data_IF_083051293505
#
_entry.id   IF_083051293505
#
_cell.length_a   1.000
_cell.length_b   1.000
_cell.length_c   1.000
_cell.angle_alpha   90.00
_cell.angle_beta   90.00
_cell.angle_gamma   90.00
#
_symmetry.space_group_name_H-M   'P 1'
#
loop_
_entity.id
_entity.type
_entity.pdbx_description
1 polymer ?
#
# COMPACT_ATOMS: atom_id res chain seq x y z
N UNK A 1 17.92 5.66 16.81
CA UNK A 1 16.67 4.95 17.37
C UNK A 1 15.92 4.03 16.61
N UNK A 2 16.65 2.31 16.81
CA UNK A 2 16.38 1.27 16.13
C UNK A 2 14.69 1.67 16.19
N UNK A 3 13.79 1.34 15.23
CA UNK A 3 12.00 1.41 14.88
C UNK A 3 12.08 -0.09 15.72
N UNK A 4 11.56 -0.37 17.16
CA UNK A 4 11.42 -1.56 17.69
C UNK A 4 10.10 -2.19 16.84
N UNK A 5 9.84 -3.00 15.80
CA UNK A 5 8.61 -3.47 15.45
C UNK A 5 8.18 -4.42 16.29
N UNK A 6 7.29 -4.04 17.29
CA UNK A 6 6.29 -4.71 18.14
C UNK A 6 5.06 -5.06 18.13
N UNK A 7 4.95 -5.66 17.02
CA UNK A 7 3.47 -6.28 16.81
C UNK A 7 2.95 -7.27 17.62
N UNK A 8 1.80 -7.71 17.98
CA UNK A 8 1.29 -9.14 18.38
C UNK A 8 1.53 -10.04 17.98
N UNK A 9 1.81 -11.45 17.98
CA UNK A 9 1.79 -12.13 16.83
C UNK A 9 0.24 -12.78 17.35
N UNK A 10 -0.15 -12.98 15.81
CA UNK A 10 -2.33 -13.86 15.51
C UNK A 10 -1.73 -14.98 14.74
N UNK A 11 -2.59 -15.53 15.36
CA UNK A 11 -2.45 -16.75 14.55
C UNK A 11 -3.88 -16.59 13.21
N UNK A 12 -3.51 -16.43 12.18
CA UNK A 12 -4.14 -16.40 10.87
C UNK A 12 -4.86 -17.02 10.17
N UNK A 13 -6.32 -16.91 9.56
CA UNK A 13 -6.86 -17.74 9.21
C UNK A 13 -6.18 -18.29 7.64
N UNK A 14 -6.36 -19.24 6.97
CA UNK A 14 -5.27 -19.35 5.63
C UNK A 14 -6.10 -18.79 4.69
N UNK A 15 -6.19 -17.49 4.39
CA UNK A 15 -6.81 -16.62 3.54
C UNK A 15 -6.66 -17.24 2.13
N UNK A 16 -7.67 -17.24 1.24
CA UNK A 16 -8.21 -17.97 0.31
C UNK A 16 -7.09 -17.92 -0.53
N UNK A 17 -6.95 -19.47 -1.25
CA UNK A 17 -6.00 -19.38 -2.29
C UNK A 17 -6.45 -17.90 -3.72
N UNK A 18 -7.24 -18.16 -4.33
CA UNK A 18 -8.30 -17.02 -4.65
C UNK A 18 -7.50 -15.98 -4.65
N UNK A 19 -7.57 -15.21 -3.61
CA UNK A 19 -7.35 -13.96 -3.44
C UNK A 19 -5.62 -13.44 -3.50
N UNK A 20 -5.52 -14.92 -3.28
CA UNK A 20 -3.23 -14.79 -3.57
C UNK A 20 -3.02 -14.83 -4.84
N UNK A 21 -3.58 -16.23 -5.96
CA UNK A 21 -3.80 -15.55 -7.27
C UNK A 21 -3.88 -14.40 -7.84
N UNK A 22 -5.06 -13.58 -7.61
CA UNK A 22 -5.48 -12.18 -7.86
C UNK A 22 -4.75 -11.39 -7.60
N UNK A 23 -4.42 -11.32 -6.39
CA UNK A 23 -2.79 -9.89 -6.65
C UNK A 23 -1.80 -10.10 -6.77
N UNK A 24 -1.65 -11.37 -7.14
CA UNK A 24 -0.23 -11.81 -8.16
C UNK A 24 -0.04 -11.43 -9.15
N UNK A 25 -1.40 -11.84 -10.23
CA UNK A 25 -1.53 -11.55 -11.65
C UNK A 25 -2.06 -9.74 -11.93
N UNK A 26 -2.79 -9.51 -11.12
CA UNK A 26 -2.64 -8.11 -11.07
C UNK A 26 -1.02 -7.32 -10.61
N UNK A 27 -0.26 -7.63 -9.65
CA UNK A 27 0.95 -6.58 -9.57
C UNK A 27 1.52 -7.34 -10.69
N UNK A 28 2.14 -8.71 -11.35
CA UNK A 28 2.82 -8.76 -12.41
C UNK A 28 2.11 -7.83 -13.72
N UNK A 29 0.49 -7.86 -14.01
CA UNK A 29 0.33 -7.14 -14.62
C UNK A 29 0.37 -5.66 -15.09
N UNK A 30 0.36 -5.10 -13.71
CA UNK A 30 0.54 -3.04 -13.20
C UNK A 30 2.30 -3.27 -13.47
N UNK A 31 2.88 -4.30 -13.02
CA UNK A 31 4.49 -4.30 -12.90
C UNK A 31 5.13 -4.46 -15.14
N UNK A 32 4.26 -5.00 -15.46
CA UNK A 32 4.19 -5.40 -16.75
C UNK A 32 3.94 -3.93 -17.47
N UNK A 33 2.98 -3.57 -17.42
CA UNK A 33 2.30 -2.48 -18.01
C UNK A 33 3.35 -0.98 -17.61
N UNK A 34 3.44 -1.37 -16.07
CA UNK A 34 4.41 0.36 -15.87
C UNK A 34 5.66 0.24 -15.48
N UNK A 35 6.42 -0.84 -15.49
CA UNK A 35 7.53 -1.15 -15.48
C UNK A 35 8.98 -0.13 -15.72
N UNK A 36 8.37 -0.08 -17.11
CA UNK A 36 9.33 0.70 -18.27
C UNK A 36 9.34 2.32 -17.51
N UNK A 37 7.98 2.86 -17.76
CA UNK A 37 7.54 4.22 -16.70
C UNK A 37 8.39 4.25 -15.97
N UNK A 38 7.92 3.00 -14.40
CA UNK A 38 9.02 3.33 -13.17
C UNK A 38 10.40 3.43 -13.25
N UNK A 39 11.19 2.27 -13.77
CA UNK A 39 12.60 2.41 -13.83
C UNK A 39 13.12 3.53 -14.61
N UNK A 40 12.65 4.61 -15.63
CA UNK A 40 12.87 5.76 -16.02
C UNK A 40 12.78 6.63 -15.15
N UNK A 41 11.25 7.15 -14.45
CA UNK A 41 11.19 7.67 -13.48
C UNK A 41 12.20 7.80 -12.14
N UNK A 42 12.70 6.06 -11.77
CA UNK A 42 13.78 5.98 -10.85
C UNK A 42 14.70 6.54 -11.16
N UNK A 43 14.98 6.18 -12.63
CA UNK A 43 16.83 6.59 -12.92
C UNK A 43 17.00 8.34 -12.68
N UNK A 44 15.62 9.05 -13.26
CA UNK A 44 15.66 10.04 -13.65
C UNK A 44 15.72 10.88 -11.88
N UNK A 45 14.59 10.33 -10.76
CA UNK A 45 15.05 10.66 -9.28
C UNK A 45 16.75 10.35 -8.82
N UNK A 46 17.08 9.11 -9.47
CA UNK A 46 18.47 9.15 -9.26
C UNK A 46 19.33 9.96 -9.46
N UNK A 47 18.90 10.85 -11.29
CA UNK A 47 20.11 11.73 -11.39
C UNK A 47 19.87 12.82 -10.30
N UNK A 48 18.45 13.47 -9.99
CA UNK A 48 17.75 14.24 -9.61
C UNK A 48 18.77 14.56 -8.02
N UNK A 49 18.21 13.52 -7.35
CA UNK A 49 18.76 13.55 -5.96
C UNK A 49 19.90 12.88 -5.61
N UNK A 50 20.96 13.07 -6.48
CA UNK A 50 22.09 12.41 -6.84
C UNK A 50 22.69 11.26 -5.74
N UNK A 51 21.38 10.04 -5.72
CA UNK A 51 21.49 9.11 -4.77
C UNK A 51 19.96 8.26 -4.75
N UNK A 52 19.63 8.27 -3.33
CA UNK A 52 18.56 7.34 -3.14
C UNK A 52 17.27 7.96 -3.60
N UNK A 53 16.48 6.92 -4.93
CA UNK A 53 15.29 7.73 -4.98
C UNK A 53 14.22 7.09 -4.09
N UNK A 54 14.84 6.07 -3.18
CA UNK A 54 13.31 5.25 -2.20
C UNK A 54 13.73 5.56 -1.02
N UNK A 55 12.42 5.68 -0.39
CA UNK A 55 12.03 6.21 1.09
C UNK A 55 11.52 4.51 1.63
N UNK A 56 12.10 4.27 2.22
CA UNK A 56 12.05 2.87 3.43
C UNK A 56 11.29 3.07 4.41
N UNK A 57 10.19 2.55 4.69
CA UNK A 57 9.38 2.25 5.79
C UNK A 57 9.28 1.21 6.15
N UNK A 58 9.05 1.17 7.95
CA UNK A 58 8.83 -0.09 8.48
C UNK A 58 7.10 -0.59 8.42
N UNK A 59 7.30 -1.85 8.12
CA UNK A 59 5.52 -2.10 8.51
C UNK A 59 5.37 -3.55 9.35
N UNK A 60 3.98 -4.40 9.00
CA UNK A 60 4.03 -5.11 10.04
C UNK A 60 3.17 -6.08 9.18
N UNK A 61 3.14 -7.01 8.83
CA UNK A 61 2.30 -7.50 7.74
C UNK A 61 1.29 -9.04 8.34
N UNK A 62 0.68 -9.89 7.86
CA UNK A 62 0.26 -10.73 7.87
C UNK A 62 0.74 -11.73 9.09
N UNK A 63 -0.25 -11.90 10.34
CA UNK A 63 0.21 -12.75 11.66
C UNK A 63 1.66 -11.96 12.56
N UNK A 64 1.54 -10.89 12.46
CA UNK A 64 2.48 -9.88 13.21
C UNK A 64 3.96 -9.76 12.61
N UNK A 65 3.83 -9.85 11.10
CA UNK A 65 5.69 -10.54 10.32
C UNK A 65 6.15 -9.31 10.22
N UNK A 66 6.94 -8.92 10.76
CA UNK A 66 7.85 -7.32 10.32
C UNK A 66 7.99 -7.51 8.68
N UNK A 67 8.34 -6.62 8.15
CA UNK A 67 8.58 -6.41 6.62
C UNK A 67 9.22 -4.86 6.67
N UNK A 68 9.68 -4.74 5.36
CA UNK A 68 9.59 -3.12 4.50
C UNK A 68 9.03 -2.70 3.18
N UNK A 69 8.44 -1.45 3.63
CA UNK A 69 7.56 -1.12 2.00
C UNK A 69 8.58 -0.17 1.69
N UNK A 70 8.30 -0.10 0.28
CA UNK A 70 9.25 0.91 -0.67
C UNK A 70 8.45 2.11 -1.40
N UNK A 71 8.74 3.51 -1.32
CA UNK A 71 7.65 4.41 -2.03
C UNK A 71 9.03 5.01 -2.17
N UNK A 72 8.79 5.67 -3.89
CA UNK A 72 9.73 6.89 -4.50
C UNK A 72 9.40 8.16 -3.40
N UNK A 73 10.49 8.55 -3.68
CA UNK A 73 10.81 10.08 -2.77
C UNK A 73 10.13 11.08 -3.51
N UNK A 74 9.19 11.72 -2.41
CA UNK A 74 8.35 13.02 -3.41
C UNK A 74 8.27 14.38 -2.60
N UNK A 75 9.39 14.20 -1.61
CA UNK A 75 9.87 15.65 -0.82
C UNK A 75 10.36 16.42 -2.01
N UNK A 76 10.69 17.61 -1.38
CA UNK A 76 11.51 18.78 -1.70
C UNK A 76 11.94 18.67 -3.12
N UNK A 77 13.34 17.58 -2.43
CA UNK A 77 14.49 17.76 -3.17
C UNK A 77 14.55 16.61 -4.84
N UNK A 78 13.36 15.93 -4.63
CA UNK A 78 12.59 14.97 -6.37
C UNK A 78 12.41 16.40 -7.05
N UNK A 79 12.10 17.63 -6.65
CA UNK A 79 11.81 18.57 -7.91
C UNK A 79 10.51 17.97 -8.09
N UNK A 80 10.49 18.89 -9.65
CA UNK A 80 9.07 18.42 -10.28
C UNK A 80 8.17 16.84 -10.68
N UNK A 81 9.47 16.41 -10.62
CA UNK A 81 8.78 14.49 -10.97
C UNK A 81 8.53 14.31 -9.29
N UNK A 82 9.12 14.67 -8.13
CA UNK A 82 8.52 14.29 -7.44
C UNK A 82 7.12 14.72 -6.70
N UNK A 83 7.02 16.26 -6.98
CA UNK A 83 5.53 16.50 -7.05
C UNK A 83 4.66 16.29 -8.02
N UNK A 84 5.02 15.60 -9.38
CA UNK A 84 3.85 14.35 -10.29
C UNK A 84 3.99 13.39 -10.29
N UNK A 85 4.43 12.78 -9.30
CA UNK A 85 4.98 11.00 -8.54
C UNK A 85 3.77 11.43 -7.28
N UNK A 86 3.95 12.12 -7.05
CA UNK A 86 2.99 12.78 -5.60
C UNK A 86 1.18 13.01 -6.44
N UNK A 87 1.22 13.84 -7.23
CA UNK A 87 -0.19 14.44 -8.11
C UNK A 87 -0.81 13.18 -8.41
N UNK A 88 -0.17 12.09 -9.04
CA UNK A 88 -0.57 11.29 -9.73
C UNK A 88 -1.21 9.56 -8.71
N UNK A 89 -0.41 9.57 -7.57
CA UNK A 89 -0.10 8.60 -6.87
C UNK A 89 0.47 7.44 -6.87
N UNK A 90 1.67 7.78 -7.71
CA UNK A 90 2.63 6.66 -8.05
C UNK A 90 3.76 6.20 -7.31
N UNK A 91 4.16 7.00 -6.52
CA UNK A 91 5.40 7.02 -5.15
C UNK A 91 5.12 5.25 -4.72
N UNK A 92 3.57 4.70 -4.94
CA UNK A 92 3.68 3.50 -3.95
C UNK A 92 3.81 2.40 -5.32
N UNK A 93 4.05 2.43 -6.38
CA UNK A 93 4.50 1.57 -7.28
C UNK A 93 5.65 0.47 -6.64
N UNK A 94 6.51 0.87 -6.21
CA UNK A 94 7.29 0.01 -5.83
C UNK A 94 7.17 -1.10 -5.08
N UNK A 95 5.65 -1.18 -4.35
CA UNK A 95 5.21 -1.98 -3.56
C UNK A 95 4.46 -2.99 -4.02
N UNK A 96 4.90 -2.80 -5.53
CA UNK A 96 4.35 -4.11 -6.24
C UNK A 96 4.94 -5.25 -5.88
N UNK A 97 6.45 -4.92 -5.44
CA UNK A 97 7.27 -6.19 -5.21
C UNK A 97 7.19 -6.15 -3.67
N UNK A 98 6.73 -6.38 -2.82
CA UNK A 98 6.10 -6.61 -1.38
C UNK A 98 4.46 -7.18 -2.18
N UNK A 99 4.02 -6.86 -2.59
CA UNK A 99 2.49 -8.08 -3.00
C UNK A 99 3.22 -9.33 -3.60
N UNK A 100 3.99 -9.15 -4.62
CA UNK A 100 5.09 -10.43 -5.06
C UNK A 100 5.44 -11.19 -4.32
N UNK A 101 6.24 -10.68 -3.16
CA UNK A 101 7.11 -11.45 -2.19
C UNK A 101 5.99 -11.61 -1.26
N UNK A 102 4.54 -11.40 -1.66
CA UNK A 102 3.58 -11.80 -0.65
C UNK A 102 3.52 -10.88 1.14
N UNK A 103 4.22 -10.12 1.47
CA UNK A 103 4.22 -9.02 2.30
C UNK A 103 2.68 -8.49 2.48
N UNK A 104 2.53 -7.93 0.95
CA UNK A 104 1.14 -7.07 0.96
C UNK A 104 0.45 -7.95 0.19
N UNK A 105 -0.85 -7.08 -0.23
CA UNK A 105 -1.87 -7.76 -0.85
C UNK A 105 -2.28 -5.99 -2.06
N UNK A 106 -2.80 -6.37 -3.04
CA UNK A 106 -3.24 -5.07 -3.91
C UNK A 106 -4.43 -4.19 -2.84
N UNK A 107 -5.43 -4.89 -2.14
CA UNK A 107 -6.25 -4.58 -1.69
C UNK A 107 -6.61 -5.01 -0.14
N UNK A 108 -6.16 -4.16 1.02
CA UNK A 108 -6.22 -4.41 2.43
C UNK A 108 -6.08 -3.38 3.26
N UNK A 109 -5.71 -4.02 4.45
CA UNK A 109 -5.68 -2.32 5.20
C UNK A 109 -4.50 -1.87 5.10
N UNK A 110 -4.07 -0.37 5.26
CA UNK A 110 -3.24 0.10 5.25
C UNK A 110 -1.80 -0.50 5.89
N UNK A 111 -0.75 -0.55 5.45
CA UNK A 111 0.73 -0.94 6.22
C UNK A 111 1.07 0.22 7.16
N UNK A 112 1.67 -0.10 8.02
CA UNK A 112 1.65 0.27 9.36
C UNK A 112 2.69 -0.10 10.28
N UNK A 113 3.73 0.49 10.49
CA UNK A 113 5.33 0.26 11.47
C UNK A 113 4.80 -0.49 12.73
N UNK A 114 3.56 -0.11 13.22
CA UNK A 114 2.57 -0.29 15.02
C UNK A 114 1.27 -0.65 14.59
N UNK A 115 0.69 -1.62 15.13
CA UNK A 115 -0.66 -1.41 15.05
C UNK A 115 -0.98 -1.98 16.59
N UNK A 116 -2.26 -0.91 16.65
CA UNK A 116 -2.69 -1.37 18.48
C UNK A 116 -4.22 -2.78 17.83
N UNK A 117 -4.23 -2.49 16.90
CA UNK A 117 -5.43 -3.33 16.28
C UNK A 117 -5.11 -4.59 15.53
N UNK A 118 -5.12 -5.87 16.31
CA UNK A 118 -4.48 -7.11 15.95
C UNK A 118 -5.14 -8.04 15.17
N UNK A 119 -6.54 -7.31 14.55
CA UNK A 119 -7.61 -8.09 13.86
C UNK A 119 -6.86 -7.48 12.44
N UNK A 120 -6.03 -6.57 11.91
CA UNK A 120 -5.90 -5.94 11.08
C UNK A 120 -4.35 -6.95 10.30
N UNK A 121 -3.93 -7.63 11.48
CA UNK A 121 -3.02 -8.59 11.15
C UNK A 121 -3.26 -9.86 11.14
N UNK A 122 -5.06 -10.19 10.50
CA UNK A 122 -5.71 -11.52 10.23
C UNK A 122 -5.40 -11.47 8.93
N UNK A 123 -5.08 -10.50 8.10
CA UNK A 123 -4.91 -10.31 6.61
C UNK A 123 -3.36 -9.96 5.96
N UNK A 124 -3.41 -9.58 5.33
CA UNK A 124 -2.43 -8.98 4.15
C UNK A 124 -2.07 -7.62 4.16
N UNK A 125 -1.52 -6.45 4.39
CA UNK A 125 -1.80 -4.93 4.52
C UNK A 125 -1.77 -4.99 2.64
N UNK A 126 -2.60 -3.82 2.47
CA UNK A 126 -2.87 -3.28 0.97
C UNK A 126 -2.02 -2.21 0.14
N UNK A 127 -2.07 -2.08 -0.53
CA UNK A 127 -1.58 -1.22 -1.22
C UNK A 127 -2.73 -0.07 -1.37
N UNK A 128 -4.11 -0.43 -1.76
CA UNK A 128 -4.89 0.66 -1.09
C UNK A 128 -6.20 -0.29 -0.30
N UNK A 129 -7.66 0.03 0.26
CA UNK A 129 -7.93 -0.11 1.35
C UNK A 129 -9.43 0.51 1.22
N UNK A 130 -10.15 0.05 1.76
CA UNK A 130 -11.42 0.05 2.02
C UNK A 130 -11.61 1.36 2.58
N UNK A 131 -11.34 1.83 3.84
CA UNK A 131 -10.72 3.37 3.97
C UNK A 131 -10.68 4.36 2.88
N UNK A 132 -9.28 3.71 2.48
CA UNK A 132 -8.63 4.86 1.92
C UNK A 132 -9.32 5.40 0.29
N UNK A 133 -10.37 4.31 -0.24
CA UNK A 133 -11.47 4.64 -1.41
C UNK A 133 -12.88 5.08 -0.83
N UNK A 134 -13.19 4.94 0.61
CA UNK A 134 -14.05 6.11 1.36
C UNK A 134 -13.71 6.71 2.18
N UNK A 135 -12.44 7.60 2.42
CA UNK A 135 -12.05 8.30 2.88
C UNK A 135 -12.60 9.52 2.29
N UNK A 136 -13.64 10.36 2.84
CA UNK A 136 -14.04 11.49 3.01
C UNK A 136 -12.95 12.40 3.43
N UNK A 137 -12.54 13.58 2.84
CA UNK A 137 -11.48 14.87 3.86
C UNK A 137 -11.55 14.57 5.18
N UNK A 138 -12.18 14.21 6.03
CA UNK A 138 -13.39 14.95 7.16
C UNK A 138 -13.06 13.29 8.14
N UNK A 139 -12.89 12.23 7.46
CA UNK A 139 -13.31 11.44 7.59
C UNK A 139 -12.63 10.93 9.36
N UNK A 140 -13.32 10.50 10.80
CA UNK A 140 -12.82 10.58 12.05
C UNK A 140 -12.05 9.31 11.94
N UNK A 141 -11.21 9.12 12.73
CA UNK A 141 -10.21 7.98 13.14
C UNK A 141 -10.80 6.93 13.28
N UNK A 142 -11.50 6.76 14.90
CA UNK A 142 -12.46 5.80 14.51
C UNK A 142 -13.43 5.06 13.03
N UNK A 143 -13.97 6.14 12.60
CA UNK A 143 -14.82 5.42 11.43
C UNK A 143 -13.99 4.87 10.51
N UNK A 144 -12.62 5.05 10.85
CA UNK A 144 -11.41 4.37 9.41
C UNK A 144 -11.26 3.14 9.94
N UNK A 145 -10.89 3.05 11.54
CA UNK A 145 -10.94 1.95 12.28
C UNK A 145 -12.10 0.66 11.44
N UNK A 146 -13.21 1.71 11.67
CA UNK A 146 -14.62 0.84 11.75
C UNK A 146 -14.32 -0.20 9.83
N UNK A 147 -13.88 0.71 9.33
CA UNK A 147 -13.77 0.48 7.88
C UNK A 147 -12.88 -0.77 7.68
N UNK A 148 -11.66 -0.62 8.11
CA UNK A 148 -10.72 -1.84 7.97
C UNK A 148 -11.14 -3.14 8.59
N UNK A 149 -12.10 -2.85 10.11
CA UNK A 149 -12.36 -4.11 10.42
C UNK A 149 -13.53 -4.44 9.16
N UNK A 150 -14.49 -3.75 9.41
CA UNK A 150 -14.97 -4.62 7.92
C UNK A 150 -14.83 -4.93 6.92
N UNK A 151 -13.56 -4.85 6.49
CA UNK A 151 -12.72 -4.98 5.63
C UNK A 151 -12.43 -6.76 6.13
N UNK A 152 -11.78 -6.53 6.77
CA UNK A 152 -11.09 -7.50 7.49
C UNK A 152 -12.03 -9.13 7.57
N UNK A 153 -12.83 -8.46 8.14
CA UNK A 153 -13.70 -9.16 8.30
C UNK A 153 -15.07 -9.85 7.66
N UNK A 154 -15.20 -8.52 6.49
CA UNK A 154 -16.37 -8.95 5.46
C UNK A 154 -15.81 -9.41 4.24
N UNK A 155 -14.29 -9.04 3.90
CA UNK A 155 -13.24 -9.16 2.25
C UNK A 155 -13.87 -10.18 1.22
N UNK A 156 -13.69 -10.19 -0.06
CA UNK A 156 -14.33 -10.97 -0.83
C UNK A 156 -13.51 -10.54 -2.34
N UNK A 157 -14.04 -11.11 -2.88
CA UNK A 157 -12.81 -10.68 -4.21
C UNK A 157 -13.92 -9.37 -5.03
N UNK A 158 -14.85 -9.28 -5.00
CA UNK A 158 -15.97 -8.59 -5.94
C UNK A 158 -15.79 -6.77 -4.95
N UNK A 159 -15.42 -7.33 -3.46
CA UNK A 159 -15.33 -5.89 -2.94
C UNK A 159 -13.78 -5.79 -3.22
N UNK A 160 -12.96 -6.67 -3.05
CA UNK A 160 -11.37 -6.17 -4.07
C UNK A 160 -11.91 -5.53 -5.15
N UNK A 161 -12.12 -5.48 -5.86
CA UNK A 161 -12.38 -5.21 -7.38
C UNK A 161 -13.21 -3.70 -7.44
N UNK A 162 -14.26 -3.87 -6.42
CA UNK A 162 -14.95 -2.61 -6.15
C UNK A 162 -13.94 -1.51 -6.03
N UNK A 163 -13.21 -1.82 -4.48
CA UNK A 163 -12.20 -0.81 -3.71
C UNK A 163 -10.79 -0.02 -5.35
N UNK A 164 -10.75 -1.31 -5.97
CA UNK A 164 -9.71 -1.20 -6.76
C UNK A 164 -9.89 -0.13 -8.62
N UNK A 165 -11.79 -0.70 -8.52
CA UNK A 165 -12.37 0.59 -9.60
C UNK A 165 -12.17 2.01 -8.93
N UNK A 166 -12.43 2.32 -7.49
CA UNK A 166 -12.42 3.82 -6.94
C UNK A 166 -11.01 4.03 -6.64
N UNK A 167 -10.04 2.99 -6.30
CA UNK A 167 -8.94 3.65 -6.18
C UNK A 167 -8.22 5.20 -6.84
N UNK A 168 -8.17 4.74 -8.45
CA UNK A 168 -7.63 5.94 -9.06
C UNK A 168 -8.45 7.36 -8.75
N UNK A 169 -9.38 7.54 -8.61
CA UNK A 169 -10.91 8.65 -8.23
C UNK A 169 -10.42 9.02 -6.62
N UNK A 170 -10.24 8.22 -5.98
CA UNK A 170 -10.13 8.52 -4.65
C UNK A 170 -8.41 8.77 -4.24
N UNK A 171 -7.18 8.14 -5.02
CA UNK A 171 -6.26 9.04 -4.58
C UNK A 171 -5.68 10.20 -5.17
N UNK A 172 -6.49 10.60 -6.36
CA UNK A 172 -6.43 11.76 -6.90
C UNK A 172 -7.32 13.18 -6.43
N UNK A 173 -8.44 12.70 -5.84
CA UNK A 173 -9.22 13.48 -4.83
C UNK A 173 -8.00 13.78 -3.85
N UNK A 174 -7.65 13.05 -3.35
CA UNK A 174 -6.74 13.35 -1.91
C UNK A 174 -5.28 14.13 -1.81
N UNK A 175 -5.37 14.16 -3.03
CA UNK A 175 -3.65 14.94 -3.53
C UNK A 175 -3.90 16.24 -4.22
N UNK A 176 -5.65 16.37 -4.55
CA UNK A 176 -5.66 17.97 -4.87
C UNK A 176 -6.59 18.63 -4.43
N UNK A 177 -7.24 18.11 -3.37
CA UNK A 177 -8.36 18.92 -2.25
C UNK A 177 -7.47 19.51 -1.28
#
# INVERSE_FOLDING_TARGET
MPLTLTAPRVRTPAAPPAKRVFDLVGAVALLAALGLPLAAVTALLCATLGGRPFAREAAVGLGGRPFRTWRLRTDDGAGRIGAALDRCALDGLPQLLNVIRGEMSLVGPRPEARTDRPERLLVRPGMTGLWQVSARSDLPWEEMALLDRHYVENHWLGMDLAILAQTPRAAYRQRVA
#
